data_IF_865160461452
#
_entry.id   IF_865160461452
#
_cell.length_a   1.000
_cell.length_b   1.000
_cell.length_c   1.000
_cell.angle_alpha   90.00
_cell.angle_beta   90.00
_cell.angle_gamma   90.00
#
_symmetry.space_group_name_H-M   'P 1'
#
loop_
_entity.id
_entity.type
_entity.pdbx_description
1 polymer ?
#
# COMPACT_ATOMS: atom_id res chain seq x y z
N UNK A 1 23.26 8.63 -10.11
CA UNK A 1 22.37 9.37 -10.28
C UNK A 1 20.95 7.93 -10.03
N UNK A 2 21.17 7.52 -11.02
CA UNK A 2 19.54 6.17 -10.98
C UNK A 2 19.88 5.03 -9.54
N UNK A 3 21.00 4.77 -9.16
CA UNK A 3 21.09 3.99 -7.64
C UNK A 3 20.63 5.28 -6.47
N UNK A 4 20.88 6.38 -6.16
CA UNK A 4 20.35 7.06 -5.22
C UNK A 4 18.80 6.93 -5.21
N UNK A 5 18.62 7.43 -6.99
CA UNK A 5 16.75 7.59 -6.91
C UNK A 5 16.19 5.81 -6.46
N UNK A 6 17.05 4.97 -6.54
CA UNK A 6 16.27 3.67 -6.35
C UNK A 6 16.39 3.55 -4.46
N UNK A 7 17.58 3.86 -4.01
CA UNK A 7 17.62 3.75 -2.68
C UNK A 7 16.39 4.47 -1.75
N UNK A 8 16.23 5.60 -2.67
CA UNK A 8 15.44 6.68 -2.22
C UNK A 8 14.08 5.79 -1.67
N UNK A 9 13.38 5.39 -3.38
CA UNK A 9 12.69 4.90 -3.52
C UNK A 9 12.33 3.35 -2.55
N UNK A 10 13.17 2.68 -2.59
CA UNK A 10 13.31 1.86 -1.03
C UNK A 10 12.90 2.39 0.10
N UNK A 11 13.69 3.11 0.76
CA UNK A 11 13.78 3.35 1.98
C UNK A 11 12.20 4.18 2.19
N UNK A 12 11.55 4.99 1.32
CA UNK A 12 10.38 5.46 1.13
C UNK A 12 9.11 4.07 1.31
N UNK A 13 9.14 3.49 0.20
CA UNK A 13 8.49 1.82 0.15
C UNK A 13 8.35 0.99 1.67
N UNK A 14 9.66 1.09 2.15
CA UNK A 14 10.02 0.49 3.44
C UNK A 14 9.25 1.34 4.36
N UNK A 15 9.39 2.14 4.77
CA UNK A 15 8.98 2.98 6.10
C UNK A 15 7.57 2.79 5.30
N UNK A 16 6.81 3.42 4.50
CA UNK A 16 5.53 3.10 4.30
C UNK A 16 4.94 1.87 4.44
N UNK A 17 5.15 0.76 4.13
CA UNK A 17 4.89 -0.55 4.58
C UNK A 17 4.58 -0.84 6.08
N UNK A 18 6.24 -0.49 6.16
CA UNK A 18 6.49 -0.84 7.98
C UNK A 18 5.30 -0.23 8.43
N UNK A 19 5.24 1.15 8.83
CA UNK A 19 4.26 1.96 9.07
C UNK A 19 2.38 1.61 8.76
N UNK A 20 2.11 1.32 8.08
CA UNK A 20 1.06 0.56 7.33
C UNK A 20 0.74 -1.07 7.98
N UNK A 21 1.92 -1.86 8.00
CA UNK A 21 1.49 -2.89 8.73
C UNK A 21 1.36 -2.17 10.45
N UNK A 22 2.44 -1.58 11.20
CA UNK A 22 1.64 -1.11 12.21
C UNK A 22 0.83 -0.57 12.73
N UNK A 23 0.40 -0.10 12.06
CA UNK A 23 -1.34 0.59 12.19
C UNK A 23 -2.53 -0.19 11.87
N UNK A 24 -1.93 -1.13 10.90
CA UNK A 24 -3.68 -2.08 10.48
C UNK A 24 -3.52 -2.80 11.38
N UNK A 25 -2.05 -4.16 12.04
CA UNK A 25 -2.24 -4.74 13.26
C UNK A 25 -2.60 -3.86 14.43
N UNK A 26 -2.61 -2.76 14.64
CA UNK A 26 -2.53 -2.09 15.70
C UNK A 26 -4.51 -2.04 16.04
N UNK A 27 -4.88 -1.43 14.88
CA UNK A 27 -6.42 -1.82 14.62
C UNK A 27 -7.09 -3.42 14.53
N UNK A 28 -6.51 -4.06 13.96
CA UNK A 28 -6.74 -5.46 13.98
C UNK A 28 -6.69 -6.11 15.64
N UNK A 29 -5.64 -5.76 16.21
CA UNK A 29 -5.56 -6.90 17.28
C UNK A 29 -5.89 -5.54 18.79
N UNK A 30 -6.09 -4.80 18.13
CA UNK A 30 -6.58 -3.68 19.48
C UNK A 30 -5.77 -3.33 20.34
N UNK A 31 -4.49 -2.89 19.49
CA UNK A 31 -3.12 -2.54 20.31
C UNK A 31 -3.47 -0.98 20.52
N UNK A 32 -2.76 -0.60 21.43
CA UNK A 32 -2.77 1.05 21.90
C UNK A 32 -3.64 1.80 22.02
N UNK A 33 -4.90 1.13 22.34
CA UNK A 33 -6.37 2.38 22.11
C UNK A 33 -6.91 2.78 20.70
N UNK A 34 -5.74 2.18 19.85
CA UNK A 34 -5.99 2.78 18.32
C UNK A 34 -7.70 3.20 17.65
N UNK A 35 -8.40 1.87 17.95
CA UNK A 35 -9.60 1.58 17.52
C UNK A 35 -10.87 2.72 18.04
N UNK A 36 -10.15 3.31 19.59
CA UNK A 36 -11.23 4.62 20.21
C UNK A 36 -10.14 6.00 19.26
N UNK A 37 -9.01 6.08 18.98
CA UNK A 37 -9.11 7.00 18.30
C UNK A 37 -9.26 6.96 16.70
N UNK A 38 -9.02 6.26 15.52
CA UNK A 38 -9.78 5.92 14.60
C UNK A 38 -11.01 6.10 14.45
N UNK A 39 -11.91 5.58 15.44
CA UNK A 39 -13.33 5.89 15.61
C UNK A 39 -14.16 4.91 14.55
N UNK A 40 -14.70 4.94 13.49
CA UNK A 40 -15.33 4.58 12.43
C UNK A 40 -14.55 4.21 11.34
N UNK A 41 -13.87 3.33 11.29
CA UNK A 41 -12.71 2.78 10.69
C UNK A 41 -14.13 1.16 10.02
N UNK A 42 -13.57 1.22 8.64
CA UNK A 42 -14.45 0.23 8.20
C UNK A 42 -13.02 -1.33 7.79
N UNK A 43 -13.42 -2.19 8.56
CA UNK A 43 -12.74 -3.43 8.78
C UNK A 43 -12.06 -3.78 7.69
N UNK A 44 -12.89 -4.44 6.38
CA UNK A 44 -12.17 -4.54 5.16
C UNK A 44 -11.14 -3.78 4.25
N UNK A 45 -11.21 -2.34 4.77
CA UNK A 45 -10.36 -1.75 4.24
C UNK A 45 -8.87 -1.89 5.35
N UNK A 46 -9.13 -1.62 6.57
CA UNK A 46 -8.08 -2.54 7.22
C UNK A 46 -7.10 -3.39 7.01
N UNK A 47 -7.92 -4.48 6.37
CA UNK A 47 -7.31 -5.87 6.20
C UNK A 47 -6.72 -5.99 5.01
N UNK A 48 -7.49 -4.97 3.36
CA UNK A 48 -6.55 -4.79 2.44
C UNK A 48 -5.07 -4.07 2.77
N UNK A 49 -4.97 -3.21 3.40
CA UNK A 49 -4.49 -2.34 3.53
C UNK A 49 -3.50 -3.37 4.58
N UNK A 50 -3.55 -3.81 5.40
CA UNK A 50 -2.46 -5.04 5.76
C UNK A 50 -1.35 -5.64 4.90
N UNK A 51 -2.43 -6.64 4.17
CA UNK A 51 -1.91 -7.38 3.02
C UNK A 51 -1.48 -6.81 2.06
N UNK A 52 -1.58 -5.45 1.45
CA UNK A 52 -1.11 -4.51 0.78
C UNK A 52 0.26 -4.15 1.31
N UNK A 53 0.40 -3.94 2.76
CA UNK A 53 1.83 -3.49 3.25
C UNK A 53 2.86 -4.64 2.87
N UNK A 54 2.26 -6.03 3.53
CA UNK A 54 3.14 -7.14 3.24
C UNK A 54 3.73 -7.43 1.79
N UNK A 55 2.86 -7.15 0.66
CA UNK A 55 3.09 -7.12 -0.55
C UNK A 55 4.60 -5.91 -0.84
N UNK A 56 4.58 -4.92 -0.26
CA UNK A 56 4.95 -3.71 -0.22
C UNK A 56 6.47 -3.63 0.10
N UNK A 57 6.51 -4.86 1.54
CA UNK A 57 8.02 -4.87 2.04
C UNK A 57 8.55 -6.38 0.88
N UNK A 58 7.99 -7.50 0.56
CA UNK A 58 8.30 -8.37 -0.44
C UNK A 58 8.71 -7.66 -1.90
N UNK A 59 8.34 -6.24 -2.09
CA UNK A 59 8.67 -5.85 -3.41
C UNK A 59 9.74 -4.82 -2.96
N UNK A 60 10.19 -4.33 -2.22
CA UNK A 60 11.26 -4.30 -1.53
C UNK A 60 12.56 -4.81 -1.81
N UNK A 61 12.59 -6.00 -1.53
CA UNK A 61 13.42 -7.40 -2.00
C UNK A 61 13.20 -7.42 -2.96
N UNK A 62 12.44 -7.51 -3.99
CA UNK A 62 12.28 -7.38 -5.60
C UNK A 62 12.98 -6.51 -6.56
N UNK A 63 12.58 -4.93 -5.61
CA UNK A 63 13.78 -4.27 -6.03
C UNK A 63 15.27 -3.79 -6.13
N UNK A 64 15.27 -4.15 -5.32
CA UNK A 64 17.32 -4.35 -4.46
C UNK A 64 17.62 -5.59 -5.81
N UNK A 65 16.83 -6.58 -5.80
CA UNK A 65 17.53 -7.60 -6.79
C UNK A 65 16.85 -7.65 -8.06
N UNK A 66 16.39 -6.56 -8.32
CA UNK A 66 16.18 -6.20 -9.86
C UNK A 66 15.45 -7.40 -10.34
N UNK A 67 14.18 -7.69 -9.61
CA UNK A 67 13.36 -9.10 -10.37
C UNK A 67 12.12 -8.36 -10.92
N UNK A 68 11.85 -9.20 -12.14
CA UNK A 68 10.21 -9.02 -13.04
C UNK A 68 9.71 -9.12 -12.23
N UNK A 69 9.12 -9.77 -11.19
CA UNK A 69 7.70 -10.40 -10.29
C UNK A 69 7.66 -9.14 -9.39
N UNK A 70 8.40 -8.47 -9.15
CA UNK A 70 8.14 -7.17 -8.00
C UNK A 70 7.02 -6.01 -8.92
N UNK A 71 7.16 -6.09 -10.55
CA UNK A 71 6.29 -5.24 -11.16
C UNK A 71 4.84 -5.98 -10.49
N UNK A 72 4.91 -7.50 -10.74
CA UNK A 72 3.24 -8.06 -10.78
C UNK A 72 2.72 -7.68 -9.22
N UNK A 73 4.00 -7.97 -7.89
CA UNK A 73 3.05 -8.01 -6.66
C UNK A 73 2.97 -6.55 -6.47
N UNK A 74 3.45 -5.18 -6.86
CA UNK A 74 2.73 -4.04 -6.26
C UNK A 74 1.63 -3.83 -7.31
N UNK A 75 1.43 -4.69 -8.89
CA UNK A 75 0.01 -4.20 -9.39
C UNK A 75 -0.31 -4.91 -9.03
N UNK A 76 -0.41 -6.57 -8.29
CA UNK A 76 -1.68 -7.09 -7.22
C UNK A 76 -2.06 -6.34 -6.05
N UNK A 77 -1.00 -5.58 -5.72
CA UNK A 77 -1.21 -4.71 -4.15
C UNK A 77 -2.31 -3.52 -5.09
N UNK A 78 -1.82 -2.45 -5.85
CA UNK A 78 -2.48 -1.85 -6.42
C UNK A 78 -4.17 -2.07 -6.78
N UNK A 79 -4.41 -3.51 -7.21
CA UNK A 79 -5.53 -4.08 -7.44
C UNK A 79 -6.76 -4.25 -6.26
N UNK A 80 -5.63 -5.09 -5.40
CA UNK A 80 -6.13 -5.34 -3.91
C UNK A 80 -6.94 -3.67 -3.13
N UNK A 81 -6.34 -2.53 -3.31
CA UNK A 81 -6.24 -1.54 -2.60
C UNK A 81 -7.89 -0.94 -3.78
N UNK A 82 -7.22 -0.81 -4.68
CA UNK A 82 -8.74 -0.55 -5.72
C UNK A 82 -10.57 -1.23 -5.34
N UNK A 83 -10.04 -2.46 -5.44
CA UNK A 83 -11.06 -3.44 -5.34
C UNK A 83 -12.13 -2.72 -3.92
N UNK A 84 -10.71 -3.01 -2.40
CA UNK A 84 -11.39 -2.21 -1.56
C UNK A 84 -11.95 -1.16 -1.44
N UNK A 85 -11.17 -0.38 -2.29
CA UNK A 85 -11.50 1.35 -2.61
C UNK A 85 -13.46 1.19 -2.83
N UNK A 86 -13.47 0.98 -4.14
CA UNK A 86 -14.51 0.70 -4.55
C UNK A 86 -15.88 -0.08 -3.60
N UNK A 87 -15.06 -0.62 -3.22
CA UNK A 87 -16.42 -1.50 -1.78
C UNK A 87 -16.69 -0.45 -0.57
N UNK A 88 -15.08 0.45 -0.33
CA UNK A 88 -15.70 1.55 0.35
C UNK A 88 -16.60 2.62 0.17
N UNK A 89 -16.18 2.96 -1.25
CA UNK A 89 -17.30 3.79 -2.02
C UNK A 89 -18.86 3.74 -1.95
N UNK A 90 -19.16 1.95 -2.05
CA UNK A 90 -20.41 1.82 -2.31
C UNK A 90 -20.80 1.38 -0.58
N UNK A 91 -20.14 1.06 0.11
CA UNK A 91 -20.69 1.44 2.01
C UNK A 91 -20.92 2.68 2.38
N UNK A 92 -20.07 3.73 1.78
CA UNK A 92 -20.50 5.20 1.94
C UNK A 92 -21.90 5.50 1.58
N UNK A 93 -22.03 5.68 0.17
CA UNK A 93 -23.50 5.15 -0.40
C UNK A 93 -24.61 4.40 0.19
N UNK A 94 -24.42 3.50 1.18
CA UNK A 94 -25.26 3.04 1.36
C UNK A 94 -25.91 3.60 2.64
N UNK A 95 -24.91 4.68 3.12
CA UNK A 95 -25.22 5.17 4.21
C UNK A 95 -24.14 4.70 5.84
N UNK A 96 -23.03 3.96 5.14
CA UNK A 96 -22.00 3.38 6.58
C UNK A 96 -21.53 4.89 6.93
N UNK A 97 -21.32 4.81 8.15
CA UNK A 97 -20.30 5.66 8.84
C UNK A 97 -18.99 5.93 8.79
N UNK A 98 -18.57 6.79 7.90
CA UNK A 98 -17.15 6.74 7.94
C UNK A 98 -16.35 7.94 8.22
N UNK A 99 -15.15 8.41 8.73
CA UNK A 99 -14.23 9.23 8.95
C UNK A 99 -13.80 9.87 7.01
N UNK A 100 -14.48 11.64 7.10
CA UNK A 100 -13.73 11.54 5.34
C UNK A 100 -12.00 11.70 5.24
N UNK A 101 -11.24 11.58 6.49
CA UNK A 101 -9.40 11.41 6.47
C UNK A 101 -9.58 9.93 5.53
N UNK A 102 -10.35 8.89 6.03
CA UNK A 102 -10.02 7.19 5.12
C UNK A 102 -9.84 7.27 3.78
N UNK A 103 -10.79 8.29 2.96
CA UNK A 103 -11.19 8.42 1.53
C UNK A 103 -9.72 9.17 0.93
N UNK A 104 -9.76 10.38 2.12
CA UNK A 104 -8.23 10.84 1.48
C UNK A 104 -6.54 9.69 1.16
N UNK A 105 -6.81 9.17 2.60
CA UNK A 105 -5.62 7.96 2.91
C UNK A 105 -6.07 6.81 1.74
N UNK A 106 -7.26 6.47 1.87
CA UNK A 106 -7.13 4.95 0.71
C UNK A 106 -6.94 5.77 -1.34
N UNK A 107 -6.91 6.93 -1.18
CA UNK A 107 -6.35 7.42 -2.65
C UNK A 107 -4.80 7.62 -2.77
N UNK A 108 -4.56 8.49 -1.59
CA UNK A 108 -2.90 7.96 -1.29
C UNK A 108 -1.87 7.04 -1.62
N UNK A 109 -2.92 6.02 -0.74
CA UNK A 109 -2.33 4.40 -0.68
C UNK A 109 -2.58 3.86 -2.14
N UNK A 110 -3.31 4.48 -2.74
CA UNK A 110 -3.56 3.43 -4.23
C UNK A 110 -2.17 4.76 -5.38
N UNK A 111 -2.19 6.19 -5.34
CA UNK A 111 -1.45 6.39 -6.19
C UNK A 111 -0.06 6.31 -5.57
N UNK A 112 0.36 6.25 -4.45
CA UNK A 112 2.07 5.85 -4.10
C UNK A 112 2.38 4.55 -4.81
N UNK A 113 1.24 3.49 -4.26
CA UNK A 113 1.60 2.51 -4.84
C UNK A 113 1.35 2.21 -6.41
N UNK A 114 0.38 2.82 -7.32
CA UNK A 114 0.98 3.13 -9.07
C UNK A 114 1.93 3.69 -9.08
N UNK A 115 2.88 4.74 -8.17
CA UNK A 115 4.33 4.97 -8.37
C UNK A 115 5.32 4.20 -8.43
N UNK A 116 5.04 3.84 -7.36
CA UNK A 116 6.26 2.54 -7.05
C UNK A 116 6.04 1.62 -8.18
N UNK A 117 5.02 0.78 -8.83
CA UNK A 117 4.43 -0.16 -9.46
C UNK A 117 5.09 0.44 -11.04
N UNK A 118 4.66 1.72 -11.19
CA UNK A 118 5.55 2.12 -12.50
C UNK A 118 7.16 2.51 -12.38
N UNK A 119 7.76 2.63 -11.23
CA UNK A 119 8.86 2.66 -11.20
C UNK A 119 9.58 1.48 -11.34
N UNK A 120 9.19 0.07 -11.09
CA UNK A 120 9.67 -1.18 -10.86
C UNK A 120 9.24 -1.50 -12.33
N UNK A 121 8.30 -0.83 -12.73
CA UNK A 121 8.47 -0.98 -14.39
C UNK A 121 9.21 -0.39 -14.98
N UNK A 122 9.60 0.45 -15.18
CA UNK A 122 10.39 1.14 -15.63
C UNK A 122 11.71 0.61 -15.56
N UNK A 123 11.72 0.70 -13.49
CA UNK A 123 13.56 0.24 -13.66
C UNK A 123 13.99 -1.16 -13.92
N UNK A 124 13.02 -2.12 -13.99
CA UNK A 124 13.69 -3.31 -13.93
C UNK A 124 13.57 -3.83 -15.75
N UNK A 125 12.45 -3.08 -16.45
CA UNK A 125 12.65 -3.34 -17.72
C UNK A 125 13.97 -3.26 -18.18
N UNK A 126 14.68 -1.98 -17.90
CA UNK A 126 15.34 -1.21 -18.61
C UNK A 126 16.86 -2.17 -18.32
N UNK A 127 16.68 -3.20 -17.36
CA UNK A 127 17.73 -4.23 -17.16
C UNK A 127 17.54 -5.11 -17.75
N UNK A 128 16.46 -5.73 -18.31
CA UNK A 128 16.59 -7.15 -18.80
C UNK A 128 16.64 -6.98 -20.36
N UNK A 129 16.89 -5.40 -20.66
CA UNK A 129 17.09 -5.47 -22.39
C UNK A 129 18.22 -4.91 -22.33
N UNK A 130 19.55 -5.64 -21.39
CA UNK A 130 20.89 -5.20 -21.78
C UNK A 130 21.36 -6.55 -21.42
#
# INVERSE_FOLDING_TARGET
MKKVLLYLVVAVLTGFGLLTIFLSTSVIFDLFDVRAKEGNYVLFVVWSNFISSVLYLISVYGLLTSKIWTFKILGLSTIILSIAFIGFLIYIQSGGIHENKTVGAMVFRIALTLGFTLFAYFTINKKTIK
#
